data_IF_100529466581
#
_entry.id   IF_100529466581
#
_cell.length_a   1.000
_cell.length_b   1.000
_cell.length_c   1.000
_cell.angle_alpha   90.00
_cell.angle_beta   90.00
_cell.angle_gamma   90.00
#
_symmetry.space_group_name_H-M   'P 1'
#
loop_
_entity.id
_entity.type
_entity.pdbx_description
1 polymer ?
#
# COMPACT_ATOMS: atom_id res chain seq x y z
N UNK A 1 -26.00 -0.97 22.83
CA UNK A 1 -25.05 -0.17 21.85
C UNK A 1 -24.51 -0.15 20.79
N UNK A 2 -25.26 0.42 19.43
CA UNK A 2 -25.02 0.32 18.53
C UNK A 2 -24.13 1.14 18.24
N UNK A 3 -22.78 0.62 18.06
CA UNK A 3 -21.51 1.18 17.76
C UNK A 3 -22.06 1.79 15.84
N UNK A 4 -22.44 3.10 15.97
CA UNK A 4 -22.08 3.78 14.88
C UNK A 4 -20.73 3.91 14.16
N UNK A 5 -20.18 2.63 13.63
CA UNK A 5 -19.00 2.91 12.76
C UNK A 5 -18.72 3.49 12.51
N UNK A 6 -18.06 4.32 12.59
CA UNK A 6 -17.14 4.99 11.90
C UNK A 6 -16.77 4.37 10.76
N UNK A 7 -16.89 5.04 9.36
CA UNK A 7 -16.11 4.41 8.07
C UNK A 7 -15.13 5.82 8.21
N UNK A 8 -13.88 5.38 8.98
CA UNK A 8 -12.78 6.25 9.04
C UNK A 8 -12.26 5.10 7.59
N UNK A 9 -11.85 6.43 6.55
CA UNK A 9 -11.16 6.02 5.31
C UNK A 9 -9.70 6.89 5.55
N UNK A 10 -8.64 5.89 5.57
CA UNK A 10 -7.30 6.24 5.06
C UNK A 10 -6.75 6.58 4.27
N UNK A 11 -5.94 7.50 3.62
CA UNK A 11 -5.84 7.75 2.33
C UNK A 11 -4.30 8.53 2.49
N UNK A 12 -3.39 7.66 1.35
CA UNK A 12 -2.38 7.45 1.29
C UNK A 12 -1.37 8.51 0.20
N UNK A 13 -0.72 9.64 -0.15
CA UNK A 13 0.21 9.46 -0.73
C UNK A 13 1.85 9.56 -0.97
N UNK A 14 2.31 8.96 -1.90
CA UNK A 14 3.80 8.80 -1.20
C UNK A 14 4.15 9.55 -2.35
N UNK A 15 5.35 10.33 -1.61
CA UNK A 15 6.31 10.83 -2.52
C UNK A 15 7.74 10.29 -2.49
N UNK A 16 8.55 10.59 -3.90
CA UNK A 16 9.53 9.60 -4.16
C UNK A 16 10.68 10.64 -4.72
N UNK A 17 11.63 11.12 -4.29
CA UNK A 17 12.74 12.18 -4.42
C UNK A 17 13.27 12.38 -3.80
N UNK A 18 14.67 13.18 -4.21
CA UNK A 18 15.59 13.98 -3.39
C UNK A 18 15.27 14.57 -1.99
N UNK A 19 15.65 14.25 -1.13
CA UNK A 19 15.88 15.25 0.44
C UNK A 19 17.36 15.76 0.50
N UNK A 20 16.91 16.98 0.15
CA UNK A 20 17.88 18.01 0.77
C UNK A 20 18.72 18.26 2.33
N UNK A 21 17.83 18.27 2.89
CA UNK A 21 18.02 17.62 4.80
C UNK A 21 16.89 16.88 5.57
N UNK A 22 17.17 16.15 6.27
CA UNK A 22 16.16 15.45 6.98
C UNK A 22 16.54 16.30 8.67
N UNK A 23 15.76 17.20 8.36
CA UNK A 23 15.44 18.02 9.96
C UNK A 23 14.91 17.22 11.30
N UNK A 24 14.95 17.49 12.21
CA UNK A 24 14.06 16.72 13.49
C UNK A 24 12.86 17.00 13.42
N UNK A 25 12.38 17.96 12.70
CA UNK A 25 10.67 18.31 12.62
C UNK A 25 10.35 18.11 10.99
N UNK A 26 9.50 17.03 10.51
CA UNK A 26 9.05 16.71 9.15
C UNK A 26 8.32 17.81 8.38
N UNK A 27 7.66 18.69 9.14
CA UNK A 27 6.84 20.33 8.72
C UNK A 27 8.11 21.24 8.27
N UNK A 28 9.30 21.18 8.88
CA UNK A 28 10.50 21.71 8.31
C UNK A 28 11.17 21.19 7.31
N UNK A 29 11.40 19.72 6.77
CA UNK A 29 11.96 19.61 5.86
C UNK A 29 11.71 19.60 4.97
N UNK A 30 12.90 20.04 3.93
CA UNK A 30 12.22 20.07 2.47
C UNK A 30 13.24 19.52 1.70
N UNK A 31 12.61 19.01 0.50
CA UNK A 31 13.10 18.02 -0.17
C UNK A 31 11.95 17.80 -1.40
N UNK A 32 12.58 16.99 -2.36
CA UNK A 32 11.40 17.04 -3.45
C UNK A 32 10.38 15.40 -3.10
N UNK A 33 10.59 14.71 -2.42
CA UNK A 33 9.83 13.68 -2.19
C UNK A 33 8.57 14.17 -0.88
N UNK A 34 8.51 15.42 -0.37
CA UNK A 34 8.11 16.03 0.71
C UNK A 34 7.28 16.69 -0.17
N UNK A 35 7.76 17.42 -1.19
CA UNK A 35 6.77 18.40 -2.18
C UNK A 35 5.97 17.45 -3.25
N UNK A 36 6.36 16.28 -3.51
CA UNK A 36 5.34 15.58 -4.47
C UNK A 36 4.08 14.69 -3.89
N UNK A 37 4.76 14.36 -1.98
CA UNK A 37 3.60 13.68 -1.50
C UNK A 37 2.40 14.55 -0.84
N UNK A 38 2.72 15.90 -0.67
CA UNK A 38 2.25 16.94 -0.32
C UNK A 38 1.12 17.34 -1.27
N UNK A 39 1.77 17.64 -2.64
CA UNK A 39 1.05 17.83 -3.91
C UNK A 39 -0.46 16.87 -4.43
N UNK A 40 0.53 15.25 -3.84
CA UNK A 40 0.22 14.17 -4.41
C UNK A 40 -1.37 14.14 -3.75
N UNK A 41 -1.61 14.11 -2.14
CA UNK A 41 -2.28 14.02 -1.62
C UNK A 41 -3.48 15.35 -1.55
N UNK A 42 -3.09 16.29 -2.33
CA UNK A 42 -3.96 17.26 -2.49
C UNK A 42 -4.82 17.02 -3.85
N UNK A 43 -3.97 16.39 -4.72
CA UNK A 43 -4.70 16.37 -5.80
C UNK A 43 -5.52 14.40 -6.16
N UNK A 44 -5.50 14.30 -4.84
CA UNK A 44 -6.79 12.86 -4.42
C UNK A 44 -7.56 13.28 -4.87
N UNK A 45 -8.54 12.82 -5.53
CA UNK A 45 -10.12 12.42 -5.12
C UNK A 45 -10.76 11.23 -4.47
N UNK A 46 -10.72 10.45 -5.19
CA UNK A 46 -11.85 9.15 -4.75
C UNK A 46 -10.66 7.87 -3.90
N UNK A 47 -9.48 8.55 -4.70
CA UNK A 47 -7.80 7.31 -4.90
C UNK A 47 -7.83 7.27 -3.16
N UNK A 48 -7.31 5.92 -2.60
CA UNK A 48 -6.69 5.58 -1.50
C UNK A 48 -4.89 5.51 -1.18
N UNK A 49 -4.49 5.55 -2.63
CA UNK A 49 -3.29 5.20 -2.70
C UNK A 49 -2.88 5.69 -3.86
N UNK A 50 -1.70 6.96 -4.01
CA UNK A 50 -1.10 7.48 -5.09
C UNK A 50 0.22 7.36 -4.85
N UNK A 51 0.97 7.10 -5.50
CA UNK A 51 2.60 7.12 -6.14
C UNK A 51 2.88 8.82 -7.20
N UNK A 52 4.10 9.49 -6.52
CA UNK A 52 4.59 10.78 -7.20
C UNK A 52 5.29 10.63 -7.01
N UNK A 53 6.36 10.56 -8.36
CA UNK A 53 8.34 10.34 -8.30
C UNK A 53 8.68 11.27 -9.11
N UNK A 54 9.90 11.95 -8.92
CA UNK A 54 10.65 13.06 -9.95
C UNK A 54 10.86 12.35 -11.08
N UNK A 55 11.79 10.92 -10.96
CA UNK A 55 12.16 10.24 -11.99
C UNK A 55 10.77 10.08 -13.06
N UNK A 56 10.81 10.29 -14.42
CA UNK A 56 9.99 10.36 -15.37
C UNK A 56 9.46 9.18 -16.06
N UNK A 57 10.50 8.04 -15.74
CA UNK A 57 10.52 6.67 -16.55
C UNK A 57 9.71 5.99 -15.38
N UNK A 58 10.21 5.80 -13.50
CA UNK A 58 9.93 5.30 -13.02
C UNK A 58 8.19 5.71 -12.93
N UNK A 59 8.06 6.80 -12.96
CA UNK A 59 6.49 7.39 -12.48
C UNK A 59 5.46 6.58 -13.71
N UNK A 60 6.21 6.86 -15.44
CA UNK A 60 5.34 6.65 -16.30
C UNK A 60 4.95 4.87 -16.03
N UNK A 61 6.59 4.21 -15.91
CA UNK A 61 5.69 2.54 -15.71
C UNK A 61 4.78 2.04 -14.17
N UNK A 62 5.12 2.72 -13.24
CA UNK A 62 4.30 2.77 -12.23
C UNK A 62 2.91 3.34 -12.04
N UNK A 63 2.73 4.46 -12.71
CA UNK A 63 1.26 4.96 -12.46
C UNK A 63 0.20 4.19 -12.55
N UNK A 64 0.51 2.88 -14.01
CA UNK A 64 -0.78 2.12 -14.24
C UNK A 64 -1.11 1.15 -13.02
N UNK A 65 0.00 0.70 -12.71
CA UNK A 65 -0.24 -0.69 -11.55
C UNK A 65 -0.49 -0.03 -10.55
N UNK A 66 0.03 1.09 -10.23
CA UNK A 66 -0.63 1.55 -8.85
C UNK A 66 -2.02 2.37 -8.95
N UNK A 67 -2.66 2.65 -9.79
CA UNK A 67 -3.85 2.25 -9.99
C UNK A 67 -4.62 1.23 -9.77
N UNK A 68 -4.57 0.29 -10.63
CA UNK A 68 -4.96 -1.34 -10.13
C UNK A 68 -4.77 -1.12 -9.22
N UNK A 69 -3.98 -1.30 -8.17
CA UNK A 69 -3.45 -1.47 -6.93
C UNK A 69 -4.71 -0.97 -6.19
N UNK A 70 -5.20 0.62 -6.26
CA UNK A 70 -5.58 1.54 -5.67
C UNK A 70 -7.14 0.79 -5.62
N UNK A 71 -7.65 0.42 -6.85
CA UNK A 71 -8.65 -0.04 -6.99
C UNK A 71 -9.51 -1.50 -6.48
N UNK A 72 -7.97 -2.26 -6.48
CA UNK A 72 -8.50 -3.86 -5.85
C UNK A 72 -8.51 -3.26 -4.31
N UNK A 73 -7.72 -2.12 -3.92
CA UNK A 73 -7.35 -1.70 -1.83
C UNK A 73 -8.87 -1.59 -1.51
N UNK A 74 -9.91 -0.75 -2.54
CA UNK A 74 -11.00 -0.69 -2.52
C UNK A 74 -12.22 -1.16 -1.88
N UNK A 75 -11.96 -2.34 -2.63
CA UNK A 75 -12.96 -3.95 -2.79
C UNK A 75 -12.33 -4.93 -1.48
N UNK A 76 -11.65 -4.84 -1.18
CA UNK A 76 -11.43 -5.75 0.02
C UNK A 76 -12.03 -5.17 1.58
N UNK A 77 -12.51 -6.60 1.26
CA UNK A 77 -13.69 -6.52 2.47
C UNK A 77 -12.56 -6.18 4.02
N UNK A 78 -13.33 -6.09 5.24
CA UNK A 78 -12.31 -5.95 6.25
C UNK A 78 -11.77 -7.51 6.79
N UNK A 79 -12.30 -8.47 6.63
CA UNK A 79 -11.75 -9.96 6.47
C UNK A 79 -10.38 -10.10 5.91
N UNK A 80 -10.79 -10.09 4.43
CA UNK A 80 -9.75 -9.91 3.32
C UNK A 80 -8.86 -9.07 3.47
N UNK A 81 -8.80 -7.69 4.05
CA UNK A 81 -7.72 -6.72 4.46
C UNK A 81 -7.10 -7.20 5.77
N UNK A 82 -7.23 -8.09 6.98
CA UNK A 82 -7.27 -8.19 7.87
C UNK A 82 -6.68 -9.70 8.01
N UNK A 83 -6.41 -10.71 6.67
CA UNK A 83 -5.56 -11.95 6.59
C UNK A 83 -4.99 -11.57 5.70
N UNK A 84 -5.08 -10.69 4.53
CA UNK A 84 -3.61 -10.09 3.36
C UNK A 84 -2.77 -9.06 4.73
N UNK A 85 -3.30 -8.35 5.54
CA UNK A 85 -2.04 -7.64 6.55
C UNK A 85 -1.39 -8.82 7.61
N UNK A 86 -1.93 -9.81 7.67
CA UNK A 86 -0.94 -10.76 8.40
C UNK A 86 0.03 -11.45 7.57
N UNK A 87 -0.72 -12.12 6.31
CA UNK A 87 0.11 -12.68 4.96
C UNK A 87 1.31 -11.13 4.95
N UNK A 88 1.13 -10.11 4.95
CA UNK A 88 2.61 -9.05 4.34
C UNK A 88 3.76 -8.86 5.66
N UNK A 89 2.91 -9.02 6.72
CA UNK A 89 3.70 -8.48 7.86
C UNK A 89 4.42 -9.71 8.99
N UNK A 90 4.03 -11.17 8.96
CA UNK A 90 4.10 -11.87 9.35
C UNK A 90 5.58 -12.63 8.57
N UNK A 91 6.87 -13.25 9.38
CA UNK A 91 7.53 -13.68 9.12
C UNK A 91 7.58 -15.34 8.21
N UNK A 92 6.34 -16.08 8.83
CA UNK A 92 5.84 -17.33 8.60
C UNK A 92 4.54 -16.58 7.50
N UNK A 93 4.56 -16.78 6.43
CA UNK A 93 3.60 -16.30 5.37
C UNK A 93 2.46 -17.89 5.04
N UNK A 94 2.69 -19.00 5.60
CA UNK A 94 2.36 -19.99 5.50
C UNK A 94 0.95 -19.73 5.70
N UNK A 95 -0.52 -20.41 5.22
CA UNK A 95 -1.72 -19.90 5.27
C UNK A 95 -2.12 -20.74 6.46
N UNK A 96 -1.20 -21.94 7.28
CA UNK A 96 -1.54 -22.85 7.82
C UNK A 96 -0.89 -21.43 9.42
N UNK A 97 0.14 -20.65 9.74
CA UNK A 97 0.34 -20.04 10.49
C UNK A 97 -0.56 -18.78 10.70
N UNK A 98 -0.74 -18.14 10.11
CA UNK A 98 -1.87 -17.03 9.81
C UNK A 98 -3.44 -17.83 10.06
N UNK A 99 -3.83 -18.92 9.78
CA UNK A 99 -4.53 -19.69 10.37
C UNK A 99 -4.73 -19.99 11.82
N UNK A 100 -3.27 -20.42 12.59
CA UNK A 100 -3.24 -20.55 13.84
C UNK A 100 -3.76 -19.16 14.63
N UNK A 101 -2.78 -18.34 14.23
CA UNK A 101 -2.46 -16.87 14.58
C UNK A 101 -4.50 -16.05 14.52
N UNK A 102 -5.04 -16.55 13.76
CA UNK A 102 -6.35 -15.62 13.76
C UNK A 102 -7.30 -17.16 14.01
N UNK A 103 -7.09 -17.68 14.55
CA UNK A 103 -7.57 -18.80 15.22
C UNK A 103 -9.30 -19.32 14.31
N UNK A 104 -8.51 -19.17 13.18
CA UNK A 104 -9.40 -19.79 11.69
C UNK A 104 -8.91 -21.13 10.91
N UNK A 105 -9.90 -21.93 9.60
CA UNK A 105 -9.69 -22.86 9.77
C UNK A 105 -8.39 -22.56 8.28
N UNK A 106 -7.23 -23.21 7.75
CA UNK A 106 -6.51 -23.17 6.69
C UNK A 106 -6.80 -22.75 5.41
N UNK A 107 -8.60 -23.70 5.20
CA UNK A 107 -9.10 -23.07 4.10
C UNK A 107 -9.56 -22.11 3.72
N UNK A 108 -10.25 -21.43 4.99
CA UNK A 108 -10.77 -20.19 5.27
C UNK A 108 -9.75 -19.07 4.73
N UNK A 109 -8.15 -19.06 5.55
CA UNK A 109 -7.65 -18.40 5.35
C UNK A 109 -7.07 -18.22 3.88
N UNK A 110 -6.94 -19.30 2.84
CA UNK A 110 -6.51 -19.68 1.73
C UNK A 110 -7.61 -18.69 0.90
N UNK A 111 -8.87 -19.13 0.83
CA UNK A 111 -10.07 -18.12 0.47
C UNK A 111 -9.56 -16.64 0.55
N UNK A 112 -9.69 -16.71 1.65
CA UNK A 112 -9.66 -14.70 2.02
C UNK A 112 -8.20 -14.12 1.22
N UNK A 113 -7.11 -15.06 1.15
CA UNK A 113 -5.96 -14.59 0.35
C UNK A 113 -6.03 -14.54 -0.96
N UNK A 114 -6.88 -15.22 -1.61
CA UNK A 114 -6.83 -15.49 -2.78
C UNK A 114 -8.12 -14.61 -3.49
N UNK A 115 -9.43 -14.41 -2.26
CA UNK A 115 -9.70 -13.24 -2.98
C UNK A 115 -9.36 -11.64 -2.35
N UNK A 116 -8.13 -11.65 -1.64
CA UNK A 116 -7.92 -10.26 -1.79
C UNK A 116 -6.54 -10.32 -2.82
N UNK A 117 -6.43 -11.11 -3.73
CA UNK A 117 -5.01 -11.33 -4.77
C UNK A 117 -3.96 -10.85 -4.24
N UNK A 118 -3.79 -11.82 -3.38
CA UNK A 118 -2.18 -11.51 -2.34
C UNK A 118 -0.89 -11.79 -3.11
N UNK A 119 -1.29 -12.75 -3.91
CA UNK A 119 0.13 -12.86 -4.66
C UNK A 119 0.34 -11.76 -5.92
N UNK A 120 -0.43 -11.15 -6.83
CA UNK A 120 -0.66 -9.91 -7.84
C UNK A 120 -0.11 -8.68 -6.50
N UNK A 121 -0.63 -8.45 -5.05
CA UNK A 121 0.20 -7.43 -4.54
C UNK A 121 1.71 -7.82 -3.83
N UNK A 122 1.79 -9.02 -3.74
CA UNK A 122 3.62 -9.62 -4.02
C UNK A 122 4.11 -9.15 -5.24
N UNK A 123 3.59 -9.59 -6.72
CA UNK A 123 4.66 -8.79 -7.40
C UNK A 123 4.17 -7.20 -7.75
N UNK A 124 3.24 -6.94 -7.58
CA UNK A 124 3.60 -5.00 -7.70
C UNK A 124 4.78 -4.71 -6.36
N UNK A 125 4.84 -5.02 -5.24
CA UNK A 125 6.26 -4.63 -4.52
C UNK A 125 7.21 -5.67 -5.34
N UNK A 126 7.20 -6.63 -6.01
CA UNK A 126 8.27 -6.88 -6.57
C UNK A 126 9.07 -5.81 -8.09
N UNK A 127 7.16 -5.69 -8.66
CA UNK A 127 7.71 -4.59 -9.54
C UNK A 127 7.90 -2.95 -9.35
N UNK A 128 7.89 -2.97 -8.16
CA UNK A 128 7.92 -1.32 -7.37
C UNK A 128 9.41 -1.46 -6.76
N UNK A 129 10.02 -2.24 -6.55
CA UNK A 129 11.44 -2.78 -5.89
C UNK A 129 11.96 -2.88 -7.33
N UNK A 130 12.01 -3.44 -8.58
CA UNK A 130 12.86 -3.81 -9.48
C UNK A 130 12.27 -2.32 -10.45
N UNK A 131 11.44 -1.29 -9.98
CA UNK A 131 11.31 0.15 -10.91
C UNK A 131 12.33 0.77 -10.18
N UNK A 132 12.28 0.65 -8.56
CA UNK A 132 12.47 1.90 -7.54
C UNK A 132 14.23 1.60 -8.00
N UNK A 133 15.25 0.29 -8.16
CA UNK A 133 16.49 -0.24 -7.81
C UNK A 133 17.27 0.47 -9.00
N UNK A 134 16.40 0.57 -10.09
CA UNK A 134 16.29 0.65 -11.25
C UNK A 134 16.67 2.56 -11.47
N UNK A 135 15.96 3.26 -10.54
CA UNK A 135 16.15 4.64 -11.02
C UNK A 135 16.74 5.50 -9.97
N UNK A 136 17.16 5.02 -8.80
CA UNK A 136 17.57 5.72 -7.45
C UNK A 136 18.64 4.36 -7.06
#
# INVERSE_FOLDING_TARGET
MKTSELDICARQSIGIGQINSLRNDIRTSTGEAFILSGEGLDKMKSEILTISASDKEFQKNITLVTKYLDIQLKEITRAQAQVLLKYMVNEDKSHYAIADELKKSRSNITRLLNASHYQLIDEYIQYFNYLINKAY
#
